data_IF_157734913213
#
_entry.id   IF_157734913213
#
_cell.length_a   1.000
_cell.length_b   1.000
_cell.length_c   1.000
_cell.angle_alpha   90.00
_cell.angle_beta   90.00
_cell.angle_gamma   90.00
#
_symmetry.space_group_name_H-M   'P 1'
#
loop_
_entity.id
_entity.type
_entity.pdbx_description
1 polymer ?
#
# COMPACT_ATOMS: atom_id res chain seq x y z
N UNK A 1 4.45 -13.33 -49.41
CA UNK A 1 3.40 -12.81 -48.54
C UNK A 1 4.24 -12.69 -46.74
N UNK A 2 5.14 -13.60 -46.51
CA UNK A 2 5.77 -13.63 -45.07
C UNK A 2 7.08 -12.29 -45.06
N UNK A 3 7.36 -11.61 -45.72
CA UNK A 3 8.01 -10.22 -45.49
C UNK A 3 7.05 -9.28 -45.14
N UNK A 4 5.45 -9.53 -45.62
CA UNK A 4 4.80 -8.07 -44.99
C UNK A 4 4.14 -8.12 -43.32
N UNK A 5 4.25 -9.51 -42.84
CA UNK A 5 4.06 -10.05 -41.37
C UNK A 5 5.18 -9.09 -40.59
N UNK A 6 6.53 -9.43 -40.82
CA UNK A 6 7.55 -8.72 -40.30
C UNK A 6 7.38 -6.93 -40.09
N UNK A 7 7.22 -6.30 -41.01
CA UNK A 7 7.12 -4.62 -40.88
C UNK A 7 5.80 -4.36 -40.20
N UNK A 8 4.81 -5.31 -39.99
CA UNK A 8 3.68 -4.90 -39.60
C UNK A 8 3.65 -5.36 -37.58
N UNK A 9 4.40 -6.19 -37.29
CA UNK A 9 4.76 -6.89 -36.05
C UNK A 9 5.42 -6.59 -35.33
N UNK A 10 6.38 -5.53 -36.21
CA UNK A 10 7.92 -4.71 -35.57
C UNK A 10 7.41 -3.91 -34.23
N UNK A 11 6.28 -3.29 -34.91
CA UNK A 11 6.03 -2.05 -33.86
C UNK A 11 4.94 -2.77 -32.77
N UNK A 12 4.58 -3.33 -33.12
CA UNK A 12 3.41 -4.05 -31.99
C UNK A 12 4.30 -4.86 -30.92
N UNK A 13 5.34 -5.26 -31.49
CA UNK A 13 6.23 -6.25 -30.26
C UNK A 13 7.40 -5.11 -29.54
N UNK A 14 8.00 -3.83 -30.37
CA UNK A 14 8.28 -3.04 -29.65
C UNK A 14 7.42 -2.23 -28.41
N UNK A 15 6.30 -2.58 -28.67
CA UNK A 15 5.39 -1.52 -28.07
C UNK A 15 5.09 -2.44 -26.78
N UNK A 16 5.01 -4.18 -27.10
CA UNK A 16 4.67 -4.96 -26.18
C UNK A 16 5.77 -4.72 -25.28
N UNK A 17 6.80 -5.33 -25.61
CA UNK A 17 8.42 -5.04 -24.69
C UNK A 17 7.99 -3.86 -23.76
N UNK A 18 7.77 -2.75 -24.26
CA UNK A 18 7.82 -1.26 -23.38
C UNK A 18 6.46 -1.85 -22.67
N UNK A 19 5.36 -2.46 -22.64
CA UNK A 19 4.50 -2.57 -21.44
C UNK A 19 4.74 -3.44 -20.94
N UNK A 20 5.84 -4.67 -20.95
CA UNK A 20 6.23 -5.82 -20.03
C UNK A 20 7.77 -5.53 -18.92
N UNK A 21 8.19 -4.59 -20.17
CA UNK A 21 9.19 -3.69 -19.14
C UNK A 21 8.22 -2.84 -18.18
N UNK A 22 7.55 -1.99 -18.24
CA UNK A 22 6.75 -1.29 -17.48
C UNK A 22 6.32 -1.80 -15.99
N UNK A 23 5.62 -3.17 -16.30
CA UNK A 23 5.31 -4.15 -15.79
C UNK A 23 6.63 -4.65 -14.77
N UNK A 24 7.16 -5.32 -15.05
CA UNK A 24 8.32 -5.84 -14.50
C UNK A 24 9.05 -5.23 -13.44
N UNK A 25 9.13 -3.93 -14.37
CA UNK A 25 10.02 -2.64 -12.87
C UNK A 25 8.89 -2.68 -11.77
N UNK A 26 7.73 -1.88 -12.02
CA UNK A 26 7.01 -2.09 -11.05
C UNK A 26 5.97 -3.10 -10.14
N UNK A 27 6.62 -4.19 -11.18
CA UNK A 27 6.07 -5.51 -9.54
C UNK A 27 7.36 -5.71 -8.77
N UNK A 28 8.58 -4.94 -9.54
CA UNK A 28 9.77 -5.87 -9.04
C UNK A 28 9.80 -4.63 -7.23
N UNK A 29 9.94 -2.67 -7.92
CA UNK A 29 9.73 -2.31 -6.97
C UNK A 29 8.25 -2.33 -5.72
N UNK A 30 7.30 -2.13 -6.48
CA UNK A 30 6.06 -2.86 -5.73
C UNK A 30 6.00 -3.79 -4.96
N UNK A 31 7.22 -4.55 -4.81
CA UNK A 31 7.13 -6.18 -4.29
C UNK A 31 6.64 -6.01 -2.99
N UNK A 32 7.57 -4.98 -2.05
CA UNK A 32 7.30 -4.74 -0.72
C UNK A 32 5.83 -4.10 -0.33
N UNK A 33 5.50 -3.91 -1.11
CA UNK A 33 3.93 -3.26 -1.55
C UNK A 33 3.12 -4.63 -0.49
N UNK A 34 3.40 -6.00 -0.80
CA UNK A 34 2.89 -7.17 -0.54
C UNK A 34 2.61 -7.39 0.91
N UNK A 35 3.91 -6.43 1.45
CA UNK A 35 4.23 -6.88 2.62
C UNK A 35 3.68 -6.16 3.39
N UNK A 36 3.52 -5.12 3.01
CA UNK A 36 3.05 -3.72 3.84
C UNK A 36 1.23 -3.85 3.33
N UNK A 37 0.33 -4.29 2.57
CA UNK A 37 -1.03 -4.43 2.34
C UNK A 37 -1.31 -5.93 2.74
N UNK A 38 -0.86 -6.69 3.41
CA UNK A 38 -1.24 -8.17 3.45
C UNK A 38 -2.23 -7.61 4.30
N UNK A 39 -1.49 -7.26 5.83
CA UNK A 39 -2.12 -6.78 6.91
C UNK A 39 -4.07 -6.03 7.12
N UNK A 40 -4.06 -5.84 5.24
CA UNK A 40 -5.02 -4.85 5.36
C UNK A 40 -6.18 -5.42 4.21
N UNK A 41 -5.12 -6.38 3.95
CA UNK A 41 -6.07 -7.19 3.07
C UNK A 41 -6.65 -8.60 2.60
N UNK A 42 -6.16 -9.07 4.64
CA UNK A 42 -6.12 -10.47 5.07
C UNK A 42 -7.36 -10.75 5.70
N UNK A 43 -7.89 -11.74 6.23
CA UNK A 43 -8.59 -12.34 6.62
C UNK A 43 -9.93 -11.85 7.92
N UNK A 44 -9.89 -10.45 7.80
CA UNK A 44 -10.78 -9.95 8.98
C UNK A 44 -11.12 -8.95 8.71
N UNK A 45 -10.95 -8.39 7.50
CA UNK A 45 -12.37 -6.98 7.38
C UNK A 45 -13.47 -7.52 6.43
N UNK A 46 -14.40 -6.62 6.60
CA UNK A 46 -15.07 -6.76 5.42
C UNK A 46 -15.05 -7.13 4.31
N UNK A 47 -15.65 -7.82 3.27
CA UNK A 47 -15.41 -7.45 1.73
C UNK A 47 -15.79 -6.33 1.08
N UNK A 48 -16.31 -5.41 1.98
CA UNK A 48 -16.74 -3.62 1.69
C UNK A 48 -15.55 -3.20 1.73
N UNK A 49 -14.72 -3.20 2.89
CA UNK A 49 -13.63 -2.79 3.40
C UNK A 49 -12.25 -2.98 2.99
N UNK A 50 -12.44 -4.20 2.13
CA UNK A 50 -11.21 -4.87 1.82
C UNK A 50 -10.83 -4.62 0.22
N UNK A 51 -12.29 -3.97 -0.38
CA UNK A 51 -12.82 -3.61 -1.91
C UNK A 51 -12.76 -2.05 -1.73
N UNK A 52 -12.67 -1.13 -0.54
CA UNK A 52 -12.35 0.06 -0.49
C UNK A 52 -10.35 0.26 -0.18
N UNK A 53 -10.04 -0.26 0.29
CA UNK A 53 -8.21 -0.21 0.10
C UNK A 53 -7.93 -0.72 -0.46
N UNK A 54 -8.18 -1.45 -1.38
CA UNK A 54 -8.00 -1.71 -2.80
C UNK A 54 -8.41 -0.66 -3.87
N UNK A 55 -9.08 -0.18 -3.94
CA UNK A 55 -9.54 0.67 -4.65
C UNK A 55 -8.78 2.39 -4.46
N UNK A 56 -8.28 2.69 -2.97
CA UNK A 56 -7.31 3.51 -2.42
C UNK A 56 -5.64 3.51 -3.04
N UNK A 57 -5.44 1.89 -2.95
CA UNK A 57 -4.03 1.68 -3.22
C UNK A 57 -3.82 1.66 -4.58
N UNK A 58 -5.05 1.40 -5.37
CA UNK A 58 -4.78 1.29 -7.27
C UNK A 58 -4.79 2.27 -7.33
N UNK A 59 -5.82 4.15 -6.56
CA UNK A 59 -5.98 5.36 -6.35
C UNK A 59 -4.56 5.92 -6.61
N UNK A 60 -3.61 5.55 -5.62
CA UNK A 60 -2.47 5.73 -5.05
C UNK A 60 -1.86 5.50 -6.36
N UNK A 61 -1.36 4.45 -6.46
CA UNK A 61 -0.52 4.08 -7.47
C UNK A 61 -0.89 4.64 -8.98
N UNK A 62 -2.14 5.54 -9.30
CA UNK A 62 -2.25 5.95 -10.38
C UNK A 62 -1.86 7.20 -10.02
N UNK A 63 -2.20 7.94 -8.80
CA UNK A 63 -1.53 9.28 -8.69
C UNK A 63 -0.19 9.12 -8.58
N UNK A 64 0.99 8.18 -7.86
CA UNK A 64 2.22 8.16 -7.89
C UNK A 64 2.88 8.33 -9.85
N UNK A 65 1.84 7.18 -10.63
CA UNK A 65 2.05 7.32 -11.73
C UNK A 65 2.07 8.45 -12.35
N UNK A 66 0.85 9.33 -12.44
CA UNK A 66 0.84 10.50 -13.08
C UNK A 66 1.89 12.16 -12.29
N UNK A 67 2.24 11.42 -11.04
CA UNK A 67 3.27 12.58 -10.34
C UNK A 67 4.17 11.86 -10.66
N UNK A 68 5.10 11.11 -11.21
CA UNK A 68 6.20 10.92 -11.70
C UNK A 68 6.04 11.41 -13.06
N UNK A 69 5.23 11.79 -14.04
CA UNK A 69 5.46 12.02 -15.28
C UNK A 69 5.35 13.30 -15.12
N UNK A 70 4.28 14.14 -14.02
CA UNK A 70 4.56 15.15 -14.44
C UNK A 70 6.40 15.31 -13.64
N UNK A 71 6.75 15.32 -12.90
CA UNK A 71 8.14 14.97 -12.27
C UNK A 71 8.81 15.23 -13.56
N UNK A 72 9.22 14.02 -14.63
CA UNK A 72 9.83 13.77 -15.57
C UNK A 72 9.48 14.81 -16.48
N UNK A 73 8.92 15.27 -16.99
CA UNK A 73 7.93 16.32 -17.78
C UNK A 73 8.90 17.73 -17.33
N UNK A 74 8.29 17.90 -16.16
CA UNK A 74 9.13 19.39 -15.35
C UNK A 74 10.58 19.35 -14.86
N UNK A 75 10.78 18.12 -14.48
CA UNK A 75 12.42 18.42 -14.23
C UNK A 75 13.26 18.30 -14.85
N UNK A 76 13.26 18.14 -16.13
CA UNK A 76 14.38 18.87 -16.76
C UNK A 76 14.23 20.32 -16.90
N UNK A 77 13.12 21.11 -16.86
CA UNK A 77 13.06 22.36 -16.56
C UNK A 77 13.38 22.91 -15.36
N UNK A 78 12.97 22.18 -14.36
CA UNK A 78 13.35 22.58 -12.81
C UNK A 78 14.58 22.65 -12.25
N UNK A 79 15.46 21.14 -12.98
CA UNK A 79 16.78 20.72 -12.66
C UNK A 79 17.83 22.20 -13.71
N UNK A 80 17.49 22.53 -14.85
CA UNK A 80 17.76 23.30 -15.82
C UNK A 80 18.23 24.60 -15.03
N UNK A 81 16.97 24.82 -14.34
CA UNK A 81 16.49 26.36 -13.53
C UNK A 81 17.70 26.49 -12.54
N UNK A 82 17.19 24.97 -11.76
CA UNK A 82 18.33 25.27 -10.40
C UNK A 82 19.39 25.30 -10.30
N UNK A 83 20.48 24.00 -11.13
CA UNK A 83 21.42 23.92 -12.22
C UNK A 83 22.41 25.05 -12.71
N UNK A 84 21.72 26.24 -12.81
CA UNK A 84 22.19 26.87 -14.19
C UNK A 84 23.64 27.70 -13.44
N UNK A 85 23.61 27.81 -12.26
CA UNK A 85 24.84 28.42 -11.42
C UNK A 85 25.80 27.43 -10.40
N UNK A 86 25.89 25.97 -10.82
CA UNK A 86 26.32 25.24 -10.09
C UNK A 86 27.06 24.26 -10.72
N UNK A 87 28.34 24.14 -10.48
CA UNK A 87 29.45 23.39 -11.65
C UNK A 87 29.64 21.99 -11.16
N UNK A 88 29.09 21.61 -9.81
CA UNK A 88 29.20 20.44 -9.16
C UNK A 88 27.73 20.05 -8.82
N UNK A 89 26.06 20.39 -9.55
CA UNK A 89 25.26 19.89 -9.17
C UNK A 89 25.31 18.24 -9.04
N UNK A 90 24.44 17.93 -7.75
CA UNK A 90 23.86 16.09 -7.58
C UNK A 90 22.87 16.09 -8.73
N UNK A 91 23.28 14.86 -9.02
CA UNK A 91 22.16 14.08 -10.27
C UNK A 91 21.04 14.55 -9.81
N UNK A 92 19.55 14.26 -10.70
CA UNK A 92 18.31 14.29 -10.07
C UNK A 92 17.50 13.13 -9.44
N UNK A 93 18.62 11.69 -9.79
CA UNK A 93 18.23 10.75 -9.08
C UNK A 93 18.95 10.36 -7.53
N UNK A 94 20.18 11.54 -7.61
CA UNK A 94 20.71 10.88 -6.45
C UNK A 94 19.59 11.95 -5.13
N UNK A 95 19.28 13.31 -5.34
CA UNK A 95 18.48 14.20 -4.86
C UNK A 95 17.25 13.34 -4.75
N UNK A 96 16.35 12.76 -5.70
CA UNK A 96 15.16 12.13 -5.38
C UNK A 96 15.69 11.13 -4.05
N UNK A 97 16.59 10.33 -4.50
CA UNK A 97 16.63 8.93 -3.76
C UNK A 97 17.08 9.22 -2.17
N UNK A 98 17.82 10.39 -1.98
CA UNK A 98 18.44 11.30 -0.40
C UNK A 98 16.91 11.90 -0.06
N UNK A 99 16.07 12.27 -0.77
CA UNK A 99 14.57 12.67 -0.03
C UNK A 99 13.64 11.77 0.53
N UNK A 100 13.84 10.70 -0.90
CA UNK A 100 12.61 9.16 -0.10
C UNK A 100 13.27 8.75 0.81
N UNK A 101 14.43 8.22 0.94
CA UNK A 101 14.80 7.48 2.18
C UNK A 101 14.87 8.72 3.44
N UNK A 102 14.78 9.95 3.58
CA UNK A 102 14.86 10.58 4.36
C UNK A 102 13.39 10.86 4.82
N UNK A 103 12.32 11.04 3.96
CA UNK A 103 11.18 10.65 4.05
C UNK A 103 10.24 9.56 4.62
N UNK A 104 11.39 8.26 4.64
CA UNK A 104 11.00 7.13 4.97
C UNK A 104 11.87 7.01 6.29
N UNK A 105 12.61 7.40 6.80
CA UNK A 105 13.30 7.44 7.22
C UNK A 105 12.44 8.75 8.67
N UNK A 106 12.01 8.86 8.47
CA UNK A 106 11.37 10.22 9.17
C UNK A 106 9.85 9.50 9.78
N UNK A 107 9.65 8.84 8.47
CA UNK A 107 8.05 7.99 8.90
C UNK A 107 8.83 6.57 9.65
N UNK A 108 9.93 6.33 9.74
CA UNK A 108 9.86 5.39 10.42
C UNK A 108 9.81 5.42 12.03
N UNK A 109 10.15 6.86 11.92
CA UNK A 109 10.01 7.06 13.50
C UNK A 109 9.05 7.51 14.01
N UNK A 110 8.26 7.72 13.16
CA UNK A 110 6.77 7.68 13.72
C UNK A 110 5.92 6.99 14.00
N UNK A 111 5.99 5.63 13.05
CA UNK A 111 6.12 4.14 13.66
C UNK A 111 6.23 3.71 14.59
N UNK A 112 7.76 4.18 14.90
CA UNK A 112 8.33 3.43 16.32
C UNK A 112 7.75 4.14 17.88
N UNK A 113 7.49 5.77 17.06
CA UNK A 113 6.54 6.15 18.48
C UNK A 113 4.98 5.72 18.78
N UNK A 114 4.81 5.36 17.83
CA UNK A 114 3.37 4.91 17.77
C UNK A 114 3.25 3.65 18.55
N UNK A 115 4.43 2.67 18.13
CA UNK A 115 4.34 1.21 18.65
C UNK A 115 4.60 1.47 20.28
N UNK A 116 5.70 2.11 20.27
CA UNK A 116 6.19 2.34 21.53
C UNK A 116 4.54 2.91 22.72
N UNK A 117 4.38 3.57 22.24
CA UNK A 117 3.16 4.42 22.87
C UNK A 117 2.22 3.22 23.14
N UNK A 118 1.26 2.61 22.35
CA UNK A 118 0.83 1.26 22.04
C UNK A 118 1.25 0.19 23.19
N UNK A 119 2.42 0.41 23.55
CA UNK A 119 3.11 -0.49 24.60
C UNK A 119 2.85 -0.18 26.04
N UNK A 120 3.12 0.93 26.04
CA UNK A 120 3.40 1.51 27.40
C UNK A 120 1.73 1.56 27.95
N UNK A 121 0.54 1.94 27.04
CA UNK A 121 -0.88 1.69 27.58
C UNK A 121 -1.40 0.06 28.22
N UNK A 122 -0.50 -0.82 27.56
CA UNK A 122 -0.87 -2.14 27.93
C UNK A 122 -0.78 -3.00 28.97
N UNK A 123 0.40 -2.12 29.41
CA UNK A 123 0.87 -2.70 31.09
C UNK A 123 0.00 -2.76 32.17
N UNK A 124 -0.64 -2.43 31.79
CA UNK A 124 -1.87 -1.69 33.07
C UNK A 124 -3.36 -3.42 33.25
N UNK A 125 -3.71 -3.15 32.24
CA UNK A 125 -4.67 -4.46 32.27
C UNK A 125 -4.01 -5.77 31.85
N UNK A 126 -4.19 -6.64 31.89
CA UNK A 126 -3.81 -8.24 31.27
C UNK A 126 -4.76 -8.35 30.53
N UNK A 127 -4.92 -7.72 29.55
CA UNK A 127 -5.76 -7.49 28.22
C UNK A 127 -4.91 -8.57 27.14
N UNK A 128 -5.03 -10.26 27.04
CA UNK A 128 -4.59 -10.58 25.99
C UNK A 128 -4.87 -10.05 24.83
N UNK A 129 -3.77 -8.88 24.31
CA UNK A 129 -3.26 -8.23 23.04
C UNK A 129 -2.30 -8.43 21.92
N UNK A 130 -2.30 -9.68 21.81
CA UNK A 130 -1.45 -10.28 20.15
C UNK A 130 -2.52 -10.96 19.49
N UNK A 131 -3.29 -9.94 19.34
CA UNK A 131 -4.45 -10.71 18.21
C UNK A 131 -5.18 -9.05 17.27
N UNK A 132 -4.35 -8.70 16.30
CA UNK A 132 -4.92 -8.62 15.02
C UNK A 132 -5.60 -9.28 14.66
N UNK A 133 -6.78 -9.75 14.93
CA UNK A 133 -7.20 -10.23 13.99
C UNK A 133 -7.68 -11.75 14.29
N UNK A 134 -8.44 -11.94 15.07
CA UNK A 134 -8.93 -13.42 15.52
C UNK A 134 -10.83 -12.64 15.65
N UNK A 135 -11.09 -12.90 14.90
CA UNK A 135 -13.00 -12.74 14.44
C UNK A 135 -13.10 -14.24 14.68
N UNK A 136 -14.00 -14.92 16.27
CA UNK A 136 -14.48 -15.54 15.63
C UNK A 136 -15.19 -15.78 14.56
N UNK A 137 -15.46 -16.56 13.08
CA UNK A 137 -16.30 -16.97 12.43
C UNK A 137 -17.70 -16.67 13.81
N UNK A 138 -18.52 -16.10 13.42
CA UNK A 138 -19.75 -16.59 13.71
C UNK A 138 -20.41 -17.51 13.48
N UNK A 139 -20.97 -18.73 13.92
CA UNK A 139 -21.38 -19.62 13.56
C UNK A 139 -22.36 -19.31 13.41
N UNK A 140 -23.28 -18.85 11.55
CA UNK A 140 -24.83 -18.65 11.27
C UNK A 140 -25.12 -20.24 11.34
N UNK A 141 -25.59 -20.92 12.53
CA UNK A 141 -26.10 -21.95 13.25
C UNK A 141 -27.30 -21.66 12.10
N UNK A 142 -27.38 -22.29 10.90
CA UNK A 142 -28.74 -22.42 10.09
C UNK A 142 -29.60 -23.63 10.75
N UNK A 143 -30.28 -23.32 11.91
CA UNK A 143 -30.64 -24.43 12.69
C UNK A 143 -32.26 -23.90 12.28
N UNK A 144 -32.75 -24.96 11.03
CA UNK A 144 -33.74 -24.97 11.02
C UNK A 144 -34.19 -25.82 11.70
N UNK A 145 -35.09 -25.89 12.82
CA UNK A 145 -36.08 -26.90 13.79
C UNK A 145 -37.10 -26.12 13.67
N UNK A 146 -38.21 -26.74 13.24
CA UNK A 146 -39.59 -26.49 13.65
C UNK A 146 -39.95 -26.43 14.95
N UNK A 147 -41.15 -25.75 15.33
CA UNK A 147 -42.10 -25.46 16.48
C UNK A 147 -41.23 -25.27 18.41
N UNK A 148 -41.79 -24.56 18.64
CA UNK A 148 -43.24 -24.49 19.67
C UNK A 148 -43.28 -23.07 20.14
N UNK A 149 -44.54 -22.29 19.64
CA UNK A 149 -44.49 -21.15 20.85
C UNK A 149 -45.54 -21.35 21.48
N UNK A 150 -44.49 -20.23 22.65
CA UNK A 150 -44.80 -20.42 24.19
C UNK A 150 -45.04 -18.41 24.06
N UNK A 151 -46.19 -17.53 24.18
CA UNK A 151 -45.97 -16.30 24.40
C UNK A 151 -46.06 -16.39 25.94
N UNK A 152 -44.61 -15.76 26.20
CA UNK A 152 -44.09 -15.01 27.38
C UNK A 152 -44.09 -13.47 27.28
N UNK A 153 -45.15 -12.99 27.42
CA UNK A 153 -45.33 -11.62 27.81
C UNK A 153 -44.36 -10.80 28.92
N UNK A 154 -43.14 -10.70 28.80
CA UNK A 154 -42.19 -9.97 29.58
C UNK A 154 -42.28 -8.24 29.43
N UNK A 155 -42.91 -7.96 30.41
CA UNK A 155 -43.18 -6.08 30.40
C UNK A 155 -41.61 -5.33 30.32
N UNK A 156 -41.39 -4.29 29.35
CA UNK A 156 -39.94 -3.80 29.49
C UNK A 156 -40.15 -2.43 30.57
N UNK A 157 -39.15 -2.99 31.49
CA UNK A 157 -38.95 -1.94 32.38
C UNK A 157 -37.79 -0.40 31.07
N UNK A 158 -38.64 0.58 30.59
CA UNK A 158 -38.08 2.06 30.51
C UNK A 158 -36.90 1.98 30.85
N UNK A 159 -36.14 1.36 30.95
CA UNK A 159 -34.57 1.90 31.09
C UNK A 159 -33.85 2.42 29.91
N UNK A 160 -33.17 3.85 29.96
CA UNK A 160 -32.61 4.63 29.06
C UNK A 160 -31.27 4.25 28.44
N UNK A 161 -31.25 3.05 27.41
CA UNK A 161 -30.34 2.42 26.44
C UNK A 161 -30.12 2.87 25.87
N UNK A 162 -30.29 3.91 25.55
CA UNK A 162 -30.55 4.71 24.40
C UNK A 162 -28.82 5.46 24.01
N UNK A 163 -28.28 5.55 25.15
CA UNK A 163 -27.01 6.24 25.24
C UNK A 163 -25.51 5.44 24.74
N UNK A 164 -25.64 4.05 24.72
CA UNK A 164 -24.52 3.00 24.75
C UNK A 164 -23.81 2.91 23.31
N UNK A 165 -25.15 2.83 22.44
CA UNK A 165 -25.22 1.94 21.10
C UNK A 165 -24.09 3.41 20.20
N UNK A 166 -24.47 4.00 20.52
CA UNK A 166 -24.27 5.36 19.59
C UNK A 166 -22.71 6.00 20.08
N UNK A 167 -22.33 5.94 21.24
CA UNK A 167 -20.65 5.69 21.80
C UNK A 167 -19.28 4.74 21.21
N UNK A 168 -20.23 3.71 21.21
CA UNK A 168 -19.90 2.04 20.35
C UNK A 168 -19.71 2.46 19.14
N UNK A 169 -20.81 3.07 18.39
CA UNK A 169 -20.68 3.17 16.98
C UNK A 169 -19.69 4.41 16.33
N UNK A 170 -19.46 5.51 17.52
CA UNK A 170 -18.82 6.72 17.13
C UNK A 170 -17.06 5.97 17.17
N UNK A 171 -16.93 5.55 18.33
CA UNK A 171 -15.68 4.54 18.33
C UNK A 171 -14.76 3.78 17.35
N UNK A 172 -15.87 2.83 16.85
CA UNK A 172 -15.86 1.88 15.77
C UNK A 172 -15.26 2.49 14.54
N UNK A 173 -16.33 3.54 14.09
CA UNK A 173 -15.97 4.60 13.54
C UNK A 173 -14.63 5.16 13.17
N UNK A 174 -14.25 5.86 14.57
CA UNK A 174 -13.44 6.44 14.36
C UNK A 174 -11.91 5.84 14.37
N UNK A 175 -12.02 4.59 14.88
CA UNK A 175 -10.73 3.45 14.30
C UNK A 175 -10.27 3.21 12.69
N UNK A 176 -11.76 3.04 12.68
CA UNK A 176 -11.93 2.70 10.86
C UNK A 176 -11.61 3.83 10.05
N UNK A 177 -11.06 4.66 10.84
CA UNK A 177 -10.85 5.91 9.69
C UNK A 177 -9.16 6.46 9.60
N UNK A 178 -8.85 5.71 11.43
CA UNK A 178 -7.88 6.05 11.63
C UNK A 178 -6.67 4.77 10.61
N UNK A 179 -7.31 3.71 10.84
CA UNK A 179 -6.60 2.78 9.28
C UNK A 179 -6.35 2.87 8.20
N UNK A 180 -7.51 3.69 7.84
CA UNK A 180 -7.77 4.11 6.56
C UNK A 180 -6.42 5.20 6.07
N UNK A 181 -6.11 6.13 6.92
CA UNK A 181 -5.45 7.30 6.71
C UNK A 181 -4.44 6.66 6.85
N UNK A 182 -3.67 5.62 8.18
CA UNK A 182 -2.87 4.87 7.93
C UNK A 182 -2.27 4.04 6.71
N UNK A 183 -3.20 3.18 6.02
CA UNK A 183 -3.17 2.89 4.80
C UNK A 183 -2.57 3.47 3.76
N UNK A 184 -3.05 4.52 3.86
CA UNK A 184 -2.88 5.55 2.40
C UNK A 184 -1.42 6.32 2.47
N UNK A 185 -1.30 6.41 4.24
CA UNK A 185 0.08 6.58 4.03
C UNK A 185 1.33 5.76 3.81
N UNK A 186 0.78 4.77 4.36
CA UNK A 186 1.96 3.70 4.10
C UNK A 186 1.94 3.39 2.69
N UNK A 187 0.79 3.83 1.61
CA UNK A 187 1.24 2.84 0.64
C UNK A 187 1.68 3.83 0.03
N UNK A 188 1.09 5.54 0.21
CA UNK A 188 1.79 6.54 -0.72
C UNK A 188 3.38 6.27 -0.15
N UNK A 189 4.21 6.13 0.75
CA UNK A 189 5.30 6.28 1.47
C UNK A 189 6.09 5.00 0.48
N UNK A 190 5.45 3.81 0.82
CA UNK A 190 5.90 2.94 0.24
C UNK A 190 6.30 3.01 -1.52
N UNK A 191 5.21 3.39 -2.03
CA UNK A 191 4.74 3.63 -3.47
C UNK A 191 6.19 4.88 -4.23
N UNK A 192 6.77 5.58 -3.01
CA UNK A 192 7.62 6.52 -2.92
C UNK A 192 8.75 6.35 -3.98
N UNK A 193 9.21 4.94 -3.99
CA UNK A 193 10.43 4.43 -4.56
C UNK A 193 10.00 4.25 -5.55
N UNK A 194 9.00 3.69 -6.43
CA UNK A 194 8.29 3.64 -7.52
C UNK A 194 8.86 4.92 -8.68
N UNK A 195 8.74 6.12 -7.84
CA UNK A 195 8.75 7.47 -8.29
C UNK A 195 10.27 7.88 -8.22
N UNK A 196 11.04 7.44 -7.32
CA UNK A 196 12.86 7.55 -7.75
C UNK A 196 13.30 6.69 -8.97
N UNK A 197 12.70 5.47 -9.61
CA UNK A 197 12.80 4.45 -10.38
C UNK A 197 11.99 5.22 -11.64
N UNK A 198 10.94 5.15 -11.53
CA UNK A 198 10.18 6.08 -13.03
C UNK A 198 10.94 7.23 -13.43
N UNK A 199 11.05 8.13 -12.67
CA UNK A 199 11.14 9.73 -13.37
C UNK A 199 12.67 9.37 -14.15
N UNK A 200 13.95 8.91 -13.58
CA UNK A 200 15.09 8.44 -14.30
C UNK A 200 14.52 7.79 -16.02
N UNK A 201 13.56 6.98 -15.88
CA UNK A 201 13.38 5.90 -17.22
C UNK A 201 12.41 6.81 -17.91
N UNK A 202 11.89 7.75 -17.44
CA UNK A 202 10.58 8.54 -18.61
C UNK A 202 11.66 9.80 -19.03
N UNK A 203 12.52 10.19 -18.25
CA UNK A 203 13.64 11.12 -18.77
C UNK A 203 14.24 11.16 -19.83
N UNK A 204 14.64 9.54 -19.88
CA UNK A 204 15.49 8.45 -20.61
C UNK A 204 14.86 8.02 -21.73
N UNK A 205 13.72 8.86 -22.18
CA UNK A 205 12.70 8.21 -23.61
C UNK A 205 12.38 7.11 -23.43
N UNK A 206 12.95 6.34 -22.57
CA UNK A 206 12.89 4.29 -22.69
C UNK A 206 11.05 4.41 -23.15
N UNK A 207 10.09 4.54 -22.94
CA UNK A 207 8.62 4.71 -22.45
C UNK A 207 7.59 5.50 -22.90
N UNK A 208 7.17 5.32 -23.67
CA UNK A 208 5.65 5.57 -23.85
C UNK A 208 4.36 6.05 -22.74
N UNK A 209 4.08 7.15 -22.85
CA UNK A 209 3.42 7.18 -21.85
C UNK A 209 1.92 6.25 -21.59
N UNK A 210 1.26 6.02 -22.54
CA UNK A 210 0.15 4.82 -22.57
C UNK A 210 1.01 3.53 -21.82
N UNK A 211 2.08 2.82 -22.40
CA UNK A 211 3.17 1.30 -22.39
C UNK A 211 3.04 1.73 -20.32
N UNK A 212 3.89 3.24 -20.31
CA UNK A 212 3.82 3.01 -18.75
C UNK A 212 2.54 3.56 -18.07
N UNK A 213 1.76 3.77 -18.14
CA UNK A 213 0.36 4.07 -17.31
C UNK A 213 -0.32 2.61 -17.61
N UNK A 214 -0.71 1.58 -18.94
CA UNK A 214 -0.87 0.38 -18.25
C UNK A 214 -0.43 -0.74 -17.79
N UNK A 215 1.20 -0.79 -18.10
CA UNK A 215 2.17 -1.41 -17.29
C UNK A 215 1.67 -1.11 -15.69
N UNK A 216 1.57 0.31 -15.62
CA UNK A 216 1.14 0.49 -13.95
C UNK A 216 0.07 -0.24 -13.76
N UNK A 217 -0.96 -0.02 -14.57
CA UNK A 217 -2.56 -0.60 -13.79
C UNK A 217 -1.92 -2.29 -13.61
N UNK A 218 -2.00 -2.81 -14.58
CA UNK A 218 -1.53 -4.45 -14.85
C UNK A 218 -0.62 -4.75 -13.53
N UNK A 219 0.37 -4.16 -13.34
CA UNK A 219 1.37 -4.31 -12.47
C UNK A 219 0.66 -4.16 -11.31
N UNK A 220 -0.33 -2.50 -10.78
CA UNK A 220 -0.92 -2.74 -9.49
C UNK A 220 -2.21 -3.83 -9.43
N UNK A 221 -2.73 -4.24 -10.63
CA UNK A 221 -3.71 -5.12 -10.36
C UNK A 221 -3.21 -7.33 -10.11
N UNK A 222 -1.82 -7.25 -10.24
CA UNK A 222 -1.27 -8.32 -10.19
C UNK A 222 -0.50 -7.86 -9.13
N UNK A 223 -0.47 -7.27 -8.19
CA UNK A 223 0.37 -7.14 -6.20
C UNK A 223 -1.01 -7.16 -5.64
N UNK A 224 -2.16 -6.73 -6.03
CA UNK A 224 -3.62 -6.89 -5.41
C UNK A 224 -4.22 -8.66 -5.54
N UNK A 225 -3.77 -9.08 -6.53
CA UNK A 225 -4.14 -10.34 -6.50
C UNK A 225 -2.95 -11.32 -5.78
N UNK A 226 -1.84 -10.99 -5.96
CA UNK A 226 -0.78 -11.47 -5.14
C UNK A 226 -1.15 -11.53 -3.25
N UNK A 227 -1.55 -10.02 -3.13
CA UNK A 227 -1.66 -10.00 -1.85
C UNK A 227 -2.96 -11.22 -1.33
N UNK A 228 -4.25 -10.88 -1.62
CA UNK A 228 -5.71 -11.33 -1.84
C UNK A 228 -5.03 -12.88 -1.58
N UNK A 229 -4.07 -13.73 -2.52
CA UNK A 229 -3.56 -14.82 -2.86
C UNK A 229 -2.70 -15.35 -1.21
N UNK A 230 -1.94 -14.30 -1.28
CA UNK A 230 -1.11 -14.53 0.49
C UNK A 230 -1.89 -14.50 1.28
N UNK A 231 -3.06 -13.81 1.83
CA UNK A 231 -4.53 -13.63 2.30
C UNK A 231 -5.23 -14.63 2.84
N UNK A 232 -5.41 -15.35 1.86
CA UNK A 232 -5.42 -16.90 1.72
C UNK A 232 -4.87 -17.80 2.32
N UNK A 233 -3.88 -17.62 2.18
CA UNK A 233 -2.41 -18.73 2.90
C UNK A 233 -2.28 -17.72 4.52
N UNK A 234 -2.68 -18.93 5.21
CA UNK A 234 -2.97 -18.36 6.76
C UNK A 234 -1.40 -18.59 7.34
N UNK A 235 -0.66 -19.71 7.26
CA UNK A 235 0.47 -19.85 7.47
C UNK A 235 1.53 -18.83 7.12
N UNK A 236 1.51 -18.17 6.22
CA UNK A 236 2.18 -16.72 5.57
C UNK A 236 1.70 -15.80 6.25
N UNK A 237 0.28 -15.45 6.61
CA UNK A 237 0.23 -14.06 7.10
C UNK A 237 0.39 -14.30 8.29
N UNK A 238 0.16 -15.56 8.88
CA UNK A 238 1.35 -15.47 11.12
C UNK A 238 2.26 -15.65 10.74
N UNK A 239 2.97 -15.78 9.44
CA UNK A 239 4.51 -15.35 9.54
C UNK A 239 5.18 -13.91 9.21
N UNK A 240 4.01 -13.16 8.62
CA UNK A 240 4.45 -11.66 8.16
C UNK A 240 3.86 -10.75 9.56
N UNK A 241 2.74 -11.39 10.19
CA UNK A 241 2.51 -10.57 10.89
C UNK A 241 2.94 -10.70 12.14
N UNK A 242 4.14 -11.47 12.30
CA UNK A 242 5.16 -11.29 13.37
C UNK A 242 6.44 -10.21 13.48
N UNK A 243 6.27 -10.18 12.34
CA UNK A 243 7.05 -9.01 11.75
C UNK A 243 6.92 -7.83 12.41
N UNK A 244 7.83 -6.80 13.12
CA UNK A 244 6.62 -4.90 13.20
C UNK A 244 7.22 -4.70 11.78
N UNK A 245 5.99 -4.01 11.76
CA UNK A 245 6.33 -2.76 10.34
C UNK A 245 7.65 -1.91 10.68
N UNK A 246 7.77 -1.28 11.36
CA UNK A 246 9.15 -0.32 11.70
C UNK A 246 10.33 -1.10 11.19
N UNK A 247 10.14 -2.02 11.87
CA UNK A 247 11.49 -2.76 11.39
C UNK A 247 12.04 -2.64 10.50
N UNK A 248 11.20 -3.35 9.14
CA UNK A 248 10.89 -3.07 7.71
C UNK A 248 11.08 -1.98 7.49
N UNK A 249 10.56 -0.94 7.88
CA UNK A 249 11.19 1.02 7.25
C UNK A 249 11.91 1.01 7.39
N UNK A 250 12.77 0.70 8.85
CA UNK A 250 13.97 1.08 9.37
C UNK A 250 15.05 0.58 8.01
N UNK A 251 14.97 -0.91 8.59
CA UNK A 251 15.94 -1.65 6.74
C UNK A 251 15.69 -0.74 5.43
N UNK A 252 14.54 -0.48 4.64
CA UNK A 252 14.73 -0.21 3.80
C UNK A 252 15.33 1.53 3.52
N UNK A 253 14.79 2.24 4.59
CA UNK A 253 15.25 3.79 4.78
C UNK A 253 16.96 3.50 4.59
N UNK A 254 17.33 2.62 5.38
CA UNK A 254 18.83 2.25 5.78
C UNK A 254 19.59 2.11 4.34
N UNK A 255 18.73 1.16 3.84
CA UNK A 255 19.47 0.91 2.50
C UNK A 255 19.43 1.67 1.53
N UNK A 256 17.97 2.41 1.53
CA UNK A 256 18.37 3.71 0.43
C UNK A 256 19.82 4.82 0.94
N UNK A 257 18.95 4.79 1.96
CA UNK A 257 20.32 6.02 2.59
C UNK A 257 21.76 5.73 2.21
N UNK A 258 22.09 4.27 2.37
CA UNK A 258 23.64 3.40 2.29
C UNK A 258 23.63 3.34 0.78
N UNK A 259 22.37 2.99 -0.11
CA UNK A 259 23.29 3.16 -1.52
C UNK A 259 23.14 4.87 -2.39
N UNK A 260 22.63 5.73 -1.44
CA UNK A 260 22.68 7.07 -2.00
C UNK A 260 24.10 7.60 -1.69
N UNK A 261 24.69 6.88 -0.71
CA UNK A 261 26.09 7.05 -0.45
C UNK A 261 27.26 6.77 -1.43
N UNK A 262 26.93 5.57 -1.71
CA UNK A 262 27.66 5.05 -2.82
C UNK A 262 27.38 5.24 -4.30
N UNK A 263 26.08 5.99 -4.58
CA UNK A 263 26.36 6.41 -5.68
C UNK A 263 27.15 7.61 -6.29
N UNK A 264 28.11 7.35 -7.05
CA UNK A 264 28.75 8.13 -7.73
C UNK A 264 29.37 8.37 -8.73
#
# INVERSE_FOLDING_TARGET
MPQLWGVAMAPLLHWAAGVGAAISIKVSSSIDDVVWLAPFLTNNVSKLSRMNNTAIYVSVCVVQTMLAMCIAYSGNKIVEYITRNAKDAWSSEKILTVLAGSMLAIYSVKLLHEWWTESDENDGEDVEQGNYAKVSPDTVDTDLEDGEMTPMYRKPEHGDSTNEIDIQSKAASQKESAQTQTLFVIAFIGSLDDLTLFVPMLVGKGFDFAQLLIGALTAASLIVTICLFVGLCQPVADCISRVPLFAIVVGFATLLLAKSFTMD
#
